data_IF_931469628718
#
_entry.id   IF_931469628718
#
_cell.length_a   1.000
_cell.length_b   1.000
_cell.length_c   1.000
_cell.angle_alpha   90.00
_cell.angle_beta   90.00
_cell.angle_gamma   90.00
#
_symmetry.space_group_name_H-M   'P 1'
#
loop_
_entity.id
_entity.type
_entity.pdbx_description
1 polymer ?
#
# COMPACT_ATOMS: atom_id res chain seq x y z
N UNK A 1 -66.79 34.76 24.22
CA UNK A 1 -65.82 33.63 23.40
C UNK A 1 -64.49 33.63 23.98
N UNK A 2 -64.01 32.67 24.37
CA UNK A 2 -62.49 32.80 24.69
C UNK A 2 -61.77 31.65 24.09
N UNK A 3 -61.23 32.47 23.57
CA UNK A 3 -59.79 31.53 22.55
C UNK A 3 -58.45 30.83 23.25
N UNK A 4 -58.93 29.56 22.89
CA UNK A 4 -58.08 28.52 23.61
C UNK A 4 -56.80 28.99 22.74
N UNK A 5 -55.52 29.51 22.66
CA UNK A 5 -54.20 29.50 22.13
C UNK A 5 -53.56 27.82 22.72
N UNK A 6 -53.46 26.87 22.00
CA UNK A 6 -52.71 25.72 22.10
C UNK A 6 -51.67 25.71 21.17
N UNK A 7 -50.64 26.32 22.39
CA UNK A 7 -49.09 26.50 21.82
C UNK A 7 -48.45 24.66 21.90
N UNK A 8 -48.57 24.27 20.26
CA UNK A 8 -47.95 23.45 19.71
C UNK A 8 -46.27 23.37 20.04
N UNK A 9 -45.39 22.81 21.33
CA UNK A 9 -44.56 22.80 21.66
C UNK A 9 -43.87 21.51 20.40
N UNK A 10 -43.32 21.59 19.50
CA UNK A 10 -42.29 20.88 18.55
C UNK A 10 -41.58 20.25 19.37
N UNK A 11 -40.77 19.60 20.22
CA UNK A 11 -39.30 19.12 20.68
C UNK A 11 -38.79 18.59 19.51
N UNK A 12 -37.83 19.21 18.82
CA UNK A 12 -36.94 18.79 17.77
C UNK A 12 -36.12 17.84 18.47
N UNK A 13 -36.43 16.77 19.05
CA UNK A 13 -35.07 15.45 19.62
C UNK A 13 -34.49 15.61 18.03
N UNK A 14 -33.19 15.76 18.18
CA UNK A 14 -32.16 15.64 17.20
C UNK A 14 -31.52 14.28 18.03
N UNK A 15 -31.72 13.21 16.71
CA UNK A 15 -31.26 12.32 16.85
C UNK A 15 -29.42 12.31 17.15
N UNK A 16 -29.12 12.15 17.93
CA UNK A 16 -27.54 11.67 18.24
C UNK A 16 -27.32 10.76 17.32
N UNK A 17 -27.37 10.23 15.82
CA UNK A 17 -27.09 9.15 15.35
C UNK A 17 -25.66 8.50 16.12
N UNK A 18 -25.10 7.48 16.47
CA UNK A 18 -23.88 7.35 16.76
C UNK A 18 -23.38 7.71 15.67
N UNK A 19 -21.89 8.03 16.24
CA UNK A 19 -20.95 8.53 14.65
C UNK A 19 -20.31 6.76 14.25
N UNK A 20 -21.24 6.49 13.53
CA UNK A 20 -21.15 5.25 12.66
C UNK A 20 -19.55 4.91 12.69
N UNK A 21 -18.20 6.32 11.94
CA UNK A 21 -16.75 6.30 11.45
C UNK A 21 -16.40 6.65 12.66
N UNK A 22 -17.07 6.54 14.13
CA UNK A 22 -16.16 6.74 15.25
C UNK A 22 -15.13 5.62 15.44
N UNK A 23 -15.27 4.10 15.22
CA UNK A 23 -14.05 3.14 15.73
C UNK A 23 -13.09 3.18 14.12
N UNK A 24 -13.45 3.65 13.42
CA UNK A 24 -12.72 3.69 12.00
C UNK A 24 -11.62 5.26 11.93
N UNK A 25 -11.84 5.83 12.66
CA UNK A 25 -11.55 7.64 13.07
C UNK A 25 -10.26 7.06 14.21
N UNK A 26 -10.73 6.45 14.99
CA UNK A 26 -9.28 5.94 15.87
C UNK A 26 -8.65 4.88 15.23
N UNK A 27 -8.83 3.92 14.80
CA UNK A 27 -8.45 2.56 13.95
C UNK A 27 -7.14 3.79 12.42
N UNK A 28 -7.97 4.32 12.40
CA UNK A 28 -6.77 5.02 11.12
C UNK A 28 -5.84 5.66 11.30
N UNK A 29 -5.71 6.05 12.65
CA UNK A 29 -4.61 6.96 13.45
C UNK A 29 -3.94 5.21 13.71
N UNK A 30 -4.44 4.68 13.88
CA UNK A 30 -3.42 3.11 14.09
C UNK A 30 -2.53 2.72 12.86
N UNK A 31 -3.59 2.88 12.15
CA UNK A 31 -3.05 2.41 10.15
C UNK A 31 -2.28 3.41 9.77
N UNK A 32 -2.29 4.66 9.49
CA UNK A 32 -1.20 5.42 9.67
C UNK A 32 -0.06 5.30 9.79
N UNK A 33 -0.02 5.16 11.31
CA UNK A 33 1.04 5.20 11.97
C UNK A 33 1.84 3.77 11.18
N UNK A 34 0.98 2.90 11.16
CA UNK A 34 1.55 1.14 10.79
C UNK A 34 2.69 1.69 9.18
N UNK A 35 1.70 2.62 8.87
CA UNK A 35 2.16 2.76 7.07
C UNK A 35 3.63 3.92 7.49
N UNK A 36 3.90 4.49 8.34
CA UNK A 36 4.30 5.82 8.45
C UNK A 36 6.05 5.33 8.92
N UNK A 37 5.47 3.74 9.66
CA UNK A 37 6.96 2.92 10.12
C UNK A 37 7.81 3.03 8.60
N UNK A 38 7.56 2.21 7.73
CA UNK A 38 8.13 1.79 6.62
C UNK A 38 8.59 2.96 6.03
N UNK A 39 8.12 4.52 6.10
CA UNK A 39 8.60 5.58 5.72
C UNK A 39 9.84 5.92 5.81
N UNK A 40 10.79 6.55 4.88
CA UNK A 40 12.55 6.85 4.98
C UNK A 40 12.19 8.19 6.15
N UNK A 41 12.74 8.11 7.30
CA UNK A 41 13.58 7.46 8.24
C UNK A 41 12.82 5.84 9.19
N UNK A 42 12.90 4.56 7.98
CA UNK A 42 12.02 3.38 8.71
C UNK A 42 11.88 3.65 10.21
N UNK A 43 11.19 2.76 11.06
CA UNK A 43 11.55 2.71 12.33
C UNK A 43 10.22 1.01 12.85
N UNK A 44 11.03 0.49 12.83
CA UNK A 44 10.83 -1.11 12.98
C UNK A 44 10.04 -1.35 14.74
N UNK A 45 10.88 -0.96 15.39
CA UNK A 45 10.64 -1.33 16.96
C UNK A 45 9.37 -0.50 17.55
N UNK A 46 8.75 0.74 16.32
CA UNK A 46 7.58 1.78 16.31
C UNK A 46 6.54 0.55 15.63
N UNK A 47 7.26 -0.05 14.71
CA UNK A 47 5.93 -0.92 14.08
C UNK A 47 5.76 -2.27 14.72
N UNK A 48 6.75 -2.66 15.30
CA UNK A 48 6.35 -3.95 16.44
C UNK A 48 5.50 -3.49 17.14
N UNK A 49 5.53 -2.64 18.15
CA UNK A 49 4.67 -2.03 18.90
C UNK A 49 3.23 -1.93 18.38
N UNK A 50 2.93 -1.76 16.99
CA UNK A 50 1.91 -1.58 16.44
C UNK A 50 1.38 -2.63 16.58
N UNK A 51 1.50 -4.17 16.29
CA UNK A 51 1.35 -5.64 15.75
C UNK A 51 1.17 -6.83 16.95
N UNK A 52 -0.43 -6.76 17.23
CA UNK A 52 -0.89 -7.59 18.19
C UNK A 52 -0.06 -9.41 17.94
N UNK A 53 0.45 -10.00 19.09
CA UNK A 53 1.47 -11.32 18.96
C UNK A 53 0.35 -12.36 18.27
N UNK A 54 -0.89 -12.39 17.97
CA UNK A 54 -1.43 -12.79 17.39
C UNK A 54 -1.92 -12.68 15.88
N UNK A 55 -1.22 -11.74 15.24
CA UNK A 55 -1.31 -11.43 13.80
C UNK A 55 -1.63 -12.40 12.79
N UNK A 56 -2.42 -12.01 11.95
CA UNK A 56 -2.63 -12.70 10.90
C UNK A 56 -2.51 -11.59 9.74
N UNK A 57 -1.61 -12.09 8.66
CA UNK A 57 -0.90 -11.04 7.31
C UNK A 57 -0.97 -12.06 6.62
N UNK A 58 -1.57 -11.40 5.52
CA UNK A 58 -1.70 -11.66 3.76
C UNK A 58 -1.01 -11.16 3.31
N UNK A 59 0.31 -11.97 3.05
CA UNK A 59 1.90 -11.71 2.34
C UNK A 59 1.71 -10.75 0.71
N UNK A 60 2.18 -10.07 0.58
CA UNK A 60 1.92 -9.89 -0.96
C UNK A 60 3.39 -10.89 -1.82
N UNK A 61 4.23 -11.40 -1.24
CA UNK A 61 5.39 -12.37 -1.08
C UNK A 61 4.63 -13.29 -2.27
N UNK A 62 4.26 -14.00 -3.42
CA UNK A 62 4.27 -15.24 -4.39
C UNK A 62 4.57 -16.37 -3.84
N UNK A 63 3.46 -16.75 -3.65
CA UNK A 63 3.12 -18.43 -2.80
C UNK A 63 3.64 -18.10 -1.04
N UNK A 64 3.37 -17.25 -0.30
CA UNK A 64 3.40 -17.06 1.10
C UNK A 64 2.12 -17.38 1.75
N UNK A 65 1.31 -16.49 0.82
CA UNK A 65 -0.22 -16.62 1.75
C UNK A 65 -0.57 -15.80 3.29
N UNK A 66 -1.25 -16.42 4.15
CA UNK A 66 -1.08 -15.67 5.25
C UNK A 66 0.03 -16.13 6.25
N UNK A 67 0.92 -15.63 6.71
CA UNK A 67 1.65 -15.52 7.57
C UNK A 67 0.94 -14.99 8.94
N UNK A 68 2.32 -15.72 9.95
CA UNK A 68 2.18 -15.00 11.33
C UNK A 68 3.13 -13.74 11.79
N UNK A 69 3.20 -13.87 13.20
CA UNK A 69 4.06 -12.23 13.92
C UNK A 69 5.27 -12.45 13.27
N UNK A 70 5.98 -13.32 13.59
CA UNK A 70 7.87 -13.69 13.37
C UNK A 70 7.83 -13.43 11.74
N UNK A 71 7.54 -13.85 10.87
CA UNK A 71 7.24 -14.23 9.50
C UNK A 71 6.78 -12.36 8.95
N UNK A 72 5.93 -11.63 9.51
CA UNK A 72 5.49 -10.24 9.06
C UNK A 72 6.25 -9.40 9.74
N UNK A 73 7.13 -9.71 10.54
CA UNK A 73 8.69 -8.66 11.48
C UNK A 73 9.75 -9.07 10.60
N UNK A 74 10.03 -9.87 9.88
CA UNK A 74 10.90 -10.48 8.87
C UNK A 74 10.46 -10.04 7.62
N UNK A 75 9.71 -9.46 7.28
CA UNK A 75 9.07 -8.55 5.93
C UNK A 75 9.33 -7.29 6.17
N UNK A 76 9.06 -6.61 7.44
CA UNK A 76 8.96 -5.13 7.61
C UNK A 76 10.48 -4.95 8.00
N UNK A 77 11.40 -5.96 8.30
CA UNK A 77 12.84 -5.24 8.32
C UNK A 77 13.73 -5.48 7.29
N UNK A 78 13.16 -6.44 6.31
CA UNK A 78 13.83 -6.98 4.93
C UNK A 78 13.13 -5.35 3.53
N UNK A 79 11.94 -4.28 4.01
CA UNK A 79 11.31 -3.88 3.33
C UNK A 79 12.16 -2.53 3.68
N UNK A 80 12.08 -2.16 5.22
CA UNK A 80 13.00 -1.16 6.18
C UNK A 80 14.69 -0.84 5.88
N UNK A 81 15.02 -2.37 6.03
CA UNK A 81 16.74 -2.18 5.81
C UNK A 81 16.73 -3.04 4.70
N UNK A 82 16.79 -2.96 3.43
CA UNK A 82 16.77 -2.98 1.99
C UNK A 82 16.69 -1.58 1.48
N UNK A 83 15.67 -0.85 1.25
CA UNK A 83 15.51 0.18 0.65
C UNK A 83 15.48 1.78 1.47
N UNK A 84 15.75 2.70 0.67
CA UNK A 84 16.00 4.15 1.30
C UNK A 84 15.42 5.35 0.53
N UNK A 85 15.16 6.37 0.91
CA UNK A 85 14.14 7.49 0.42
C UNK A 85 12.83 7.10 0.11
N UNK A 86 12.44 5.92 0.88
CA UNK A 86 11.03 5.52 1.03
C UNK A 86 9.93 6.69 1.32
N UNK A 87 9.01 6.76 0.32
CA UNK A 87 7.68 7.38 0.39
C UNK A 87 6.71 6.25 -0.14
N UNK A 88 5.19 6.86 0.88
CA UNK A 88 4.19 6.40 0.76
C UNK A 88 3.30 7.83 -0.01
N UNK A 89 2.85 7.79 -1.29
CA UNK A 89 2.05 8.82 -1.99
C UNK A 89 0.80 8.76 -2.31
N UNK A 90 0.16 9.49 -2.72
CA UNK A 90 -1.30 9.35 -3.43
C UNK A 90 -2.18 8.74 -2.39
N UNK A 91 -2.38 8.90 -1.44
CA UNK A 91 -3.02 7.88 -0.19
C UNK A 91 -4.42 8.19 -0.25
N UNK A 92 -5.32 7.56 -0.70
CA UNK A 92 -6.52 7.24 -0.25
C UNK A 92 -6.80 6.06 0.79
N UNK A 93 -7.29 6.79 2.11
CA UNK A 93 -8.03 6.31 3.31
C UNK A 93 -9.69 5.89 3.23
N UNK A 94 -10.15 4.46 3.65
CA UNK A 94 -11.59 4.39 3.09
C UNK A 94 -11.67 3.27 4.47
N UNK A 95 -13.35 3.70 5.29
CA UNK A 95 -13.33 2.75 6.32
C UNK A 95 -13.71 1.16 5.35
N UNK A 96 -13.67 -0.07 6.50
CA UNK A 96 -13.98 -1.16 5.72
C UNK A 96 -15.82 -0.99 6.17
N UNK A 97 -16.06 -2.40 5.74
CA UNK A 97 -17.48 -2.92 6.09
C UNK A 97 -17.70 -4.19 6.44
N UNK A 98 -18.61 -4.28 7.20
CA UNK A 98 -19.12 -6.05 7.17
C UNK A 98 -20.01 -6.23 5.86
N UNK A 99 -19.33 -7.47 5.23
CA UNK A 99 -19.77 -7.84 4.14
C UNK A 99 -21.29 -8.35 4.16
N UNK A 100 -22.14 -8.46 5.56
CA UNK A 100 -23.35 -9.08 5.75
C UNK A 100 -24.60 -7.45 5.73
N UNK A 101 -23.84 -6.80 6.50
CA UNK A 101 -24.56 -5.78 7.02
C UNK A 101 -24.59 -4.47 6.38
N UNK A 102 -23.09 -4.20 5.40
CA UNK A 102 -22.75 -3.52 4.92
C UNK A 102 -22.59 -1.88 5.75
N UNK A 103 -22.59 -2.03 7.03
CA UNK A 103 -22.19 -1.03 7.98
C UNK A 103 -20.50 -1.30 8.30
N UNK A 104 -19.91 0.02 8.49
CA UNK A 104 -18.53 -0.37 8.80
C UNK A 104 -18.28 -0.68 10.48
N UNK A 105 -17.30 -1.61 9.61
CA UNK A 105 -16.62 -2.56 10.75
C UNK A 105 -15.32 -2.05 11.63
N UNK A 106 -14.72 -0.65 11.66
CA UNK A 106 -14.03 -0.26 11.90
C UNK A 106 -12.36 -0.48 11.77
N UNK A 107 -12.57 -1.45 10.02
CA UNK A 107 -11.21 -1.57 9.73
C UNK A 107 -10.93 -0.46 8.97
N UNK A 108 -9.94 -0.59 7.98
CA UNK A 108 -8.98 0.82 7.79
C UNK A 108 -8.73 -0.12 6.10
N UNK A 109 -8.99 0.50 5.01
CA UNK A 109 -8.39 0.48 3.96
C UNK A 109 -7.21 1.56 3.62
N UNK A 110 -6.29 1.04 2.70
CA UNK A 110 -5.24 2.19 1.83
C UNK A 110 -5.16 1.93 0.57
N UNK A 111 -5.01 2.96 -0.30
CA UNK A 111 -4.75 3.12 -1.47
C UNK A 111 -3.35 3.93 -2.05
N UNK A 112 -2.69 3.08 -2.19
CA UNK A 112 -0.95 4.36 -2.71
C UNK A 112 -0.08 3.71 -3.14
N UNK A 113 0.84 4.91 -3.61
CA UNK A 113 2.22 4.29 -4.37
C UNK A 113 3.24 4.41 -3.98
N UNK A 114 3.80 3.34 -3.04
CA UNK A 114 5.37 3.45 -2.97
C UNK A 114 5.94 3.78 -3.57
N UNK A 115 7.26 4.71 -3.33
CA UNK A 115 7.99 4.64 -3.87
C UNK A 115 9.91 4.74 -3.36
N UNK A 116 10.97 4.61 -3.71
CA UNK A 116 12.51 4.10 -3.00
C UNK A 116 13.04 3.77 -4.20
N UNK A 117 14.22 3.62 -3.27
CA UNK A 117 15.74 2.55 -3.92
C UNK A 117 15.81 1.90 -3.12
N UNK A 118 16.43 1.02 -3.80
CA UNK A 118 17.04 -0.59 -3.61
C UNK A 118 18.86 0.49 -2.92
N UNK A 119 18.78 -0.09 -1.18
CA UNK A 119 20.12 0.20 -1.12
C UNK A 119 21.53 -0.56 -1.80
N UNK A 120 21.04 -1.84 -1.94
CA UNK A 120 22.18 -2.75 -2.66
C UNK A 120 22.38 -2.45 -3.97
N UNK A 121 21.24 -1.66 -4.72
CA UNK A 121 21.38 -1.70 -6.22
C UNK A 121 21.81 0.09 -6.62
N UNK A 122 20.99 0.66 -6.08
CA UNK A 122 21.09 1.82 -5.97
C UNK A 122 19.29 1.81 -7.33
N UNK A 123 18.96 1.32 -7.52
CA UNK A 123 17.69 0.97 -8.67
C UNK A 123 16.33 1.70 -7.96
N UNK A 124 15.82 2.64 -8.68
CA UNK A 124 14.33 3.18 -7.76
C UNK A 124 13.31 2.21 -8.64
N UNK A 125 12.01 2.33 -7.42
CA UNK A 125 10.84 1.63 -7.86
C UNK A 125 9.29 2.33 -7.14
N UNK A 126 8.62 2.46 -8.17
CA UNK A 126 7.16 2.69 -7.77
C UNK A 126 6.16 1.54 -7.83
N UNK A 127 5.55 1.80 -7.10
CA UNK A 127 4.30 0.71 -7.18
C UNK A 127 3.34 0.64 -6.58
N UNK A 128 1.95 0.94 -7.38
CA UNK A 128 1.07 0.89 -6.61
C UNK A 128 0.56 -0.35 -5.68
N UNK A 129 -0.16 -0.26 -4.69
CA UNK A 129 -0.63 -1.19 -3.44
C UNK A 129 -1.72 -0.65 -2.99
N UNK A 130 -2.48 -1.92 -2.71
CA UNK A 130 -3.49 -1.59 -1.29
C UNK A 130 -3.19 -2.53 -0.05
N UNK A 131 -3.53 -1.80 0.96
CA UNK A 131 -3.41 -2.30 2.22
C UNK A 131 -4.80 -2.13 2.72
N UNK A 132 -4.71 -3.42 4.16
CA UNK A 132 -6.24 -3.87 4.84
C UNK A 132 -5.48 -4.09 6.26
N UNK A 133 -6.17 -3.46 6.97
CA UNK A 133 -5.71 -3.36 8.56
C UNK A 133 -6.93 -3.57 9.09
N UNK A 134 -7.04 -4.62 9.94
CA UNK A 134 -8.15 -4.78 10.99
C UNK A 134 -7.50 -4.47 12.34
N UNK A 135 -8.20 -3.67 13.67
CA UNK A 135 -7.60 -3.64 14.31
C UNK A 135 -8.22 -3.68 15.99
N UNK A 136 -7.70 -4.69 16.58
CA UNK A 136 -8.30 -5.11 17.98
C UNK A 136 -7.49 -4.78 18.99
N UNK A 137 -7.98 -3.88 20.42
CA UNK A 137 -7.15 -3.74 21.34
C UNK A 137 -5.82 -2.57 21.25
N UNK A 138 -6.18 -1.96 20.45
CA UNK A 138 -5.17 -0.85 19.94
C UNK A 138 -3.72 -1.66 18.95
N UNK A 139 -4.00 -2.73 18.47
CA UNK A 139 -2.95 -3.53 17.83
C UNK A 139 -3.63 -3.88 16.35
N UNK A 140 -2.65 -4.34 15.60
CA UNK A 140 -3.24 -4.56 14.07
C UNK A 140 -2.75 -6.06 14.47
N UNK A 141 -4.37 -6.77 14.29
CA UNK A 141 -4.41 -8.33 14.53
C UNK A 141 -4.54 -8.84 13.53
N UNK A 142 -5.13 -8.17 11.92
CA UNK A 142 -4.80 -8.97 10.91
C UNK A 142 -4.48 -7.33 10.14
N UNK A 143 -3.54 -8.35 8.47
CA UNK A 143 -3.30 -6.46 7.50
C UNK A 143 -3.59 -7.52 6.27
N UNK A 144 -3.07 -6.96 5.10
CA UNK A 144 -2.73 -8.07 4.32
C UNK A 144 -2.70 -6.96 3.11
N UNK A 145 -1.50 -7.21 2.81
CA UNK A 145 -1.14 -6.23 1.19
C UNK A 145 -0.87 -7.01 -0.15
N UNK A 146 -1.14 -5.60 -1.20
CA UNK A 146 -2.21 -6.06 -2.42
C UNK A 146 -1.03 -5.22 -3.46
N UNK A 147 0.15 -5.71 -3.60
CA UNK A 147 1.08 -5.38 -4.84
C UNK A 147 1.89 -6.20 -5.24
N UNK A 148 2.56 -6.04 -6.79
CA UNK A 148 3.69 -6.82 -7.27
C UNK A 148 4.94 -6.85 -6.09
N UNK A 149 4.55 -7.33 -5.50
CA UNK A 149 6.13 -7.62 -4.33
C UNK A 149 7.25 -8.29 -5.26
N UNK A 150 6.62 -9.65 -5.77
CA UNK A 150 8.12 -9.66 -6.33
C UNK A 150 8.33 -9.32 -7.67
N UNK A 151 7.89 -8.58 -8.52
CA UNK A 151 7.90 -8.20 -9.73
C UNK A 151 8.73 -6.91 -9.26
N UNK A 152 8.51 -5.83 -8.04
CA UNK A 152 8.95 -4.89 -7.77
C UNK A 152 10.61 -5.48 -7.25
N UNK A 153 10.81 -6.49 -6.29
CA UNK A 153 12.18 -6.96 -6.07
C UNK A 153 13.00 -7.27 -6.95
N UNK A 154 12.34 -8.20 -8.05
CA UNK A 154 13.12 -8.63 -9.37
C UNK A 154 13.61 -7.18 -9.59
N UNK A 155 13.00 -6.81 -10.24
CA UNK A 155 12.94 -5.24 -11.25
C UNK A 155 14.38 -4.26 -10.55
N UNK A 156 14.50 -4.28 -9.23
CA UNK A 156 15.05 -3.06 -8.03
C UNK A 156 16.29 -4.72 -8.35
N UNK A 157 16.63 -5.41 -8.48
CA UNK A 157 17.89 -6.54 -8.38
C UNK A 157 18.74 -6.50 -9.41
N UNK A 158 17.65 -6.49 -10.64
CA UNK A 158 18.32 -6.85 -11.62
C UNK A 158 19.10 -5.65 -12.79
N UNK A 159 19.22 -4.85 -11.94
CA UNK A 159 19.42 -3.13 -12.75
C UNK A 159 20.90 -2.78 -12.29
N UNK A 160 21.83 -4.12 -11.47
CA UNK A 160 23.34 -4.36 -11.63
C UNK A 160 24.11 -4.49 -12.59
N UNK A 161 23.52 -4.85 -14.26
CA UNK A 161 24.28 -5.61 -14.68
C UNK A 161 23.53 -5.92 -16.33
N UNK A 162 23.01 -4.32 -17.04
CA UNK A 162 23.01 -4.43 -18.59
C UNK A 162 23.14 -3.15 -18.50
N UNK A 163 24.09 -2.10 -19.30
CA UNK A 163 24.25 -1.11 -20.14
C UNK A 163 24.79 -2.39 -21.44
N UNK A 164 23.33 -1.87 -22.15
CA UNK A 164 24.02 -2.67 -23.33
C UNK A 164 24.73 -2.04 -24.00
N UNK A 165 26.22 -2.56 -24.68
CA UNK A 165 26.94 -1.85 -25.95
C UNK A 165 26.11 -1.61 -26.38
N UNK A 166 25.95 -0.18 -27.20
CA UNK A 166 24.99 -0.14 -28.23
C UNK A 166 26.24 -0.82 -29.31
N UNK A 167 26.14 -1.90 -30.37
CA UNK A 167 26.80 -2.37 -30.86
C UNK A 167 26.22 -1.80 -31.88
N UNK A 168 27.38 0.09 -33.01
CA UNK A 168 27.00 0.55 -33.93
C UNK A 168 26.77 -0.51 -35.40
N UNK A 169 25.99 -0.66 -35.98
CA UNK A 169 25.36 -1.63 -36.72
C UNK A 169 26.23 -0.86 -38.35
N UNK A 170 27.63 -1.50 -37.95
CA UNK A 170 28.53 -0.94 -39.20
C UNK A 170 27.54 -1.10 -40.81
N UNK A 171 27.91 0.33 -41.35
CA UNK A 171 27.07 0.93 -42.76
C UNK A 171 27.45 -0.11 -43.76
N UNK A 172 27.29 -1.19 -44.29
CA UNK A 172 27.39 -2.01 -45.66
C UNK A 172 25.97 -1.23 -46.72
N UNK A 173 27.11 -0.53 -47.14
CA UNK A 173 26.75 -0.09 -48.51
C UNK A 173 26.24 -0.76 -49.50
N UNK A 174 25.34 -1.00 -50.41
CA UNK A 174 24.78 -1.72 -51.88
C UNK A 174 25.56 -1.52 -52.86
N UNK A 175 26.72 -2.45 -53.05
CA UNK A 175 27.67 -2.53 -54.74
C UNK A 175 26.29 -2.61 -55.74
N UNK A 176 26.20 -1.18 -56.41
CA UNK A 176 25.83 -1.07 -57.98
C UNK A 176 26.01 -2.30 -58.58
N UNK A 177 25.34 -2.82 -58.74
CA UNK A 177 25.89 -3.99 -60.19
C UNK A 177 24.66 -3.33 -61.52
N UNK A 178 25.47 -2.70 -62.20
CA UNK A 178 25.57 -2.70 -63.63
C UNK A 178 25.04 -3.83 -64.50
N UNK A 179 23.65 -3.71 -65.29
CA UNK A 179 23.51 -4.66 -66.21
C UNK A 179 24.69 -4.75 -67.41
N UNK A 180 25.39 -5.68 -68.05
CA UNK A 180 25.93 -5.42 -69.39
C UNK A 180 24.58 -5.63 -70.35
N UNK A 181 24.71 -4.45 -71.48
CA UNK A 181 23.95 -4.76 -72.81
C UNK A 181 24.67 -5.67 -73.64
N UNK A 182 23.95 -6.47 -74.15
CA UNK A 182 24.48 -7.26 -75.34
C UNK A 182 23.53 -7.32 -76.59
N UNK A 183 24.09 -7.55 -77.72
CA UNK A 183 23.22 -6.94 -78.83
C UNK A 183 22.30 -8.26 -79.37
#
# INVERSE_FOLDING_TARGET
MKYLVLLLVVTLTACNQPDDLALYKTNLEIAKKGISCYESPANLEVYKSLIHPDVKHQSAMYGQGIVGYEDLIGQAKFYMEGFTNVTFENQLWLPGVDTTTLATDGSVRVYGTWKGESIATGASFSVDSYHYFHIKDGQIDFSGDYFDATGMVQAVSASAETTPTETDPAETAPTETTPAETE
#
